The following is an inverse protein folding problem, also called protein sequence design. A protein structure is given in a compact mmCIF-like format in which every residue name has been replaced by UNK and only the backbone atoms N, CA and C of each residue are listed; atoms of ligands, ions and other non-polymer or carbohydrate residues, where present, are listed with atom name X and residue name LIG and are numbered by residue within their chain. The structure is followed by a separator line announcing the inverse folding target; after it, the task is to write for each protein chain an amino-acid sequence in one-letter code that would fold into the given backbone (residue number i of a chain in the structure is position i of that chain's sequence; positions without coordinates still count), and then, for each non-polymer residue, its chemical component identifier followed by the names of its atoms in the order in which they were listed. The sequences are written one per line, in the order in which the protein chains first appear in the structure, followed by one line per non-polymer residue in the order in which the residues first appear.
data_IF_293614617950
#
_entry.id   IF_293614617950
#
_cell.length_a   1.000
_cell.length_b   1.000
_cell.length_c   1.000
_cell.angle_alpha   90.00
_cell.angle_beta   90.00
_cell.angle_gamma   90.00
#
_symmetry.space_group_name_H-M   'P 1'
#
loop_
_entity.id
_entity.type
_entity.pdbx_description
1 polymer ?
#
# COMPACT_ATOMS: atom_id res chain seq x y z
N UNK A 1 33.79 -16.95 29.60
CA UNK A 1 32.77 -16.24 30.74
C UNK A 1 33.81 -15.90 31.70
N UNK A 2 33.40 -14.33 32.42
CA UNK A 2 32.02 -14.02 32.76
C UNK A 2 31.97 -12.89 32.19
N UNK A 3 30.64 -12.16 31.77
CA UNK A 3 28.96 -12.02 32.55
C UNK A 3 29.05 -10.29 33.04
N UNK A 4 28.33 -9.55 32.03
CA UNK A 4 27.15 -8.98 32.58
C UNK A 4 27.30 -7.29 32.70
N UNK A 5 26.55 -6.63 31.77
CA UNK A 5 25.51 -5.66 32.27
C UNK A 5 25.32 -3.94 32.19
N UNK A 6 24.66 -3.73 31.28
CA UNK A 6 24.02 -2.03 31.52
C UNK A 6 24.97 -0.88 30.85
N UNK A 7 24.31 -0.19 30.06
CA UNK A 7 23.96 1.36 30.11
C UNK A 7 23.57 1.52 28.25
N UNK A 8 22.51 2.04 28.95
CA UNK A 8 21.41 2.99 27.86
C UNK A 8 22.19 4.39 28.13
N UNK A 9 22.15 5.10 26.67
CA UNK A 9 21.62 6.65 26.76
C UNK A 9 20.69 6.74 25.41
N UNK A 10 19.46 6.42 26.04
CA UNK A 10 18.89 7.59 25.13
C UNK A 10 19.11 9.22 25.66
N UNK A 11 19.69 10.12 24.86
CA UNK A 11 19.29 11.36 24.93
C UNK A 11 19.48 12.07 23.14
N UNK A 12 18.60 12.60 22.95
CA UNK A 12 18.55 14.02 22.00
C UNK A 12 18.91 13.36 20.79
N UNK A 13 17.83 13.17 19.67
CA UNK A 13 17.19 14.06 19.08
C UNK A 13 15.89 14.17 18.70
N UNK A 14 15.60 15.59 19.50
CA UNK A 14 14.99 15.97 19.16
C UNK A 14 14.91 17.67 17.82
N UNK A 15 14.47 16.41 16.63
CA UNK A 15 14.40 17.18 15.47
C UNK A 15 13.24 18.11 15.75
N UNK A 16 13.84 19.32 15.75
CA UNK A 16 13.23 20.76 15.93
C UNK A 16 12.84 21.08 14.58
N UNK A 17 11.38 21.36 14.71
CA UNK A 17 10.79 21.51 13.44
C UNK A 17 10.87 23.05 12.67
N UNK A 18 12.26 23.39 12.82
CA UNK A 18 13.01 24.08 12.48
C UNK A 18 13.70 23.66 11.08
N UNK A 19 14.56 22.56 11.25
CA UNK A 19 15.01 21.73 10.50
C UNK A 19 14.42 22.03 9.11
N UNK A 20 13.30 21.47 8.83
CA UNK A 20 13.14 21.62 7.46
C UNK A 20 12.27 22.94 6.89
N UNK A 21 12.54 23.98 7.87
CA UNK A 21 12.19 25.01 7.51
C UNK A 21 13.32 25.79 6.29
N UNK A 22 14.66 25.59 7.48
CA UNK A 22 15.67 25.92 6.83
C UNK A 22 16.04 25.44 5.44
N UNK A 23 15.80 24.63 5.38
CA UNK A 23 16.20 23.37 3.74
C UNK A 23 15.20 23.76 2.47
N UNK A 24 13.92 24.37 3.20
CA UNK A 24 13.23 24.51 2.05
C UNK A 24 13.15 25.86 1.38
N UNK A 25 13.54 26.70 2.20
CA UNK A 25 14.30 28.80 1.73
C UNK A 25 14.80 28.99 0.54
N UNK A 26 15.75 27.83 0.00
CA UNK A 26 16.68 27.78 -1.06
C UNK A 26 15.23 27.92 -2.74
N UNK A 27 13.83 26.83 -2.27
CA UNK A 27 12.78 27.06 -3.15
C UNK A 27 11.60 28.03 -3.42
N UNK A 28 11.87 29.22 -2.83
CA UNK A 28 11.21 30.02 -2.91
C UNK A 28 9.13 29.48 -2.37
N UNK A 29 9.11 28.61 -1.45
CA UNK A 29 7.91 28.47 -0.73
C UNK A 29 7.92 29.22 0.72
N UNK A 30 7.56 30.55 0.49
CA UNK A 30 6.62 31.25 1.60
C UNK A 30 5.46 30.93 1.71
N UNK A 31 5.26 30.30 2.42
CA UNK A 31 3.64 30.28 3.20
C UNK A 31 2.79 30.81 3.11
N UNK A 32 1.79 30.00 2.34
CA UNK A 32 0.22 30.54 2.46
C UNK A 32 -0.92 29.32 2.47
N UNK A 33 -0.28 28.40 3.97
CA UNK A 33 -1.27 27.29 3.86
C UNK A 33 -1.58 27.70 5.61
N UNK A 34 -2.99 28.12 4.85
CA UNK A 34 -3.57 28.77 6.35
C UNK A 34 -4.58 26.76 6.34
N UNK A 35 -4.88 26.81 7.90
CA UNK A 35 -5.31 25.15 8.02
C UNK A 35 -6.58 25.37 7.38
N UNK A 36 -7.23 25.95 6.91
CA UNK A 36 -8.89 25.84 6.44
C UNK A 36 -8.69 25.28 4.82
N UNK A 37 -7.85 24.91 4.01
CA UNK A 37 -7.41 24.70 2.76
C UNK A 37 -7.33 22.76 3.00
N UNK A 38 -6.80 22.44 3.80
CA UNK A 38 -6.48 21.12 4.16
C UNK A 38 -7.36 19.86 3.90
N UNK A 39 -8.62 20.69 4.19
CA UNK A 39 -9.95 20.06 4.56
C UNK A 39 -10.42 19.80 3.29
N UNK A 40 -10.42 20.83 2.38
CA UNK A 40 -11.22 20.96 1.37
C UNK A 40 -10.34 20.39 0.01
N UNK A 41 -9.34 20.51 0.20
CA UNK A 41 -8.21 19.64 -0.88
C UNK A 41 -8.29 18.53 -0.94
N UNK A 42 -8.51 17.59 0.68
CA UNK A 42 -8.34 16.38 1.09
C UNK A 42 -10.18 16.27 0.49
N UNK A 43 -11.01 16.56 0.58
CA UNK A 43 -12.59 16.31 0.44
C UNK A 43 -12.84 16.19 -1.23
N UNK A 44 -12.03 16.98 -1.65
CA UNK A 44 -11.71 16.93 -3.37
C UNK A 44 -11.04 15.70 -3.57
N UNK A 45 -10.03 15.06 -3.10
CA UNK A 45 -9.11 13.98 -3.44
C UNK A 45 -10.04 12.54 -3.10
N UNK A 46 -10.98 13.04 -2.03
CA UNK A 46 -11.80 11.93 -1.34
C UNK A 46 -13.01 11.75 -2.64
N UNK A 47 -13.45 13.01 -2.95
CA UNK A 47 -14.74 12.73 -3.75
C UNK A 47 -14.44 12.42 -5.18
N UNK A 48 -12.70 13.01 -5.46
CA UNK A 48 -12.19 12.45 -6.71
C UNK A 48 -12.31 10.82 -7.07
N UNK A 49 -11.54 10.28 -5.86
CA UNK A 49 -11.59 9.05 -5.71
C UNK A 49 -12.06 7.86 -5.63
N UNK A 50 -13.56 8.59 -4.57
CA UNK A 50 -15.01 8.36 -4.38
C UNK A 50 -15.62 8.14 -6.39
N UNK A 51 -15.42 9.03 -6.91
CA UNK A 51 -16.23 8.73 -8.43
C UNK A 51 -15.22 8.73 -9.30
N UNK A 52 -13.77 7.67 -8.62
CA UNK A 52 -12.90 6.76 -9.68
C UNK A 52 -12.98 5.63 -9.44
N UNK A 53 -13.36 5.20 -8.15
CA UNK A 53 -13.68 3.86 -7.84
C UNK A 53 -15.45 3.38 -7.83
N UNK A 54 -16.04 3.70 -7.70
CA UNK A 54 -17.51 3.65 -7.91
C UNK A 54 -17.98 4.50 -9.18
N UNK A 55 -18.99 3.89 -10.25
CA UNK A 55 -19.73 4.41 -10.74
C UNK A 55 -21.22 4.98 -11.02
N UNK A 56 -20.74 5.62 -9.48
CA UNK A 56 -22.15 6.69 -9.27
C UNK A 56 -21.97 7.94 -9.95
N UNK A 57 -21.73 8.25 -10.76
CA UNK A 57 -21.63 9.66 -11.60
C UNK A 57 -22.94 10.53 -11.74
N UNK A 58 -23.14 10.45 -10.78
CA UNK A 58 -24.54 11.99 -11.04
C UNK A 58 -23.76 12.83 -11.16
N UNK A 59 -23.17 13.98 -10.43
CA UNK A 59 -23.05 15.35 -9.68
C UNK A 59 -21.38 15.62 -10.63
N UNK A 60 -20.58 14.50 -11.33
CA UNK A 60 -19.44 15.41 -12.36
C UNK A 60 -19.36 15.33 -13.44
N UNK A 61 -20.75 15.88 -14.15
CA UNK A 61 -21.20 15.42 -15.67
C UNK A 61 -20.02 16.33 -16.77
N UNK A 62 -19.55 17.53 -16.22
CA UNK A 62 -18.41 18.14 -16.81
C UNK A 62 -17.34 18.35 -16.66
N UNK A 63 -16.07 17.37 -16.15
CA UNK A 63 -14.55 17.32 -16.22
C UNK A 63 -14.81 15.97 -17.13
N UNK A 64 -13.75 16.21 -18.30
CA UNK A 64 -13.66 15.33 -18.83
C UNK A 64 -12.31 14.54 -19.39
N UNK A 65 -12.11 14.19 -17.77
CA UNK A 65 -11.03 13.37 -17.09
C UNK A 65 -10.96 12.57 -17.92
N UNK A 66 -9.42 11.95 -18.65
CA UNK A 66 -8.79 10.90 -19.09
C UNK A 66 -9.08 9.77 -17.81
N UNK A 67 -9.71 9.05 -17.28
CA UNK A 67 -10.13 8.09 -16.26
C UNK A 67 -8.33 7.25 -16.90
N UNK A 68 -8.39 6.18 -17.86
CA UNK A 68 -7.79 5.47 -18.70
C UNK A 68 -6.25 6.20 -18.28
N UNK A 69 -5.85 7.68 -18.33
CA UNK A 69 -4.46 7.95 -18.27
C UNK A 69 -4.29 7.97 -16.82
N UNK A 70 -5.58 8.75 -16.04
CA UNK A 70 -4.80 8.60 -14.62
C UNK A 70 -4.84 7.00 -13.75
N UNK A 71 -5.81 6.33 -14.64
CA UNK A 71 -5.75 4.68 -14.09
C UNK A 71 -3.97 4.42 -14.32
N UNK A 72 -3.32 5.09 -15.25
CA UNK A 72 -2.23 4.35 -15.48
C UNK A 72 -1.52 4.56 -14.77
N UNK A 73 -0.95 6.21 -14.61
CA UNK A 73 -0.58 7.08 -13.84
C UNK A 73 -0.62 6.76 -12.46
N UNK A 74 -1.47 6.73 -11.28
CA UNK A 74 -1.73 5.68 -10.14
C UNK A 74 -0.81 4.16 -10.36
N UNK A 75 -1.19 3.84 -10.97
CA UNK A 75 -0.66 2.49 -11.07
C UNK A 75 0.32 2.60 -11.30
N UNK A 76 1.08 3.06 -12.06
CA UNK A 76 3.03 4.01 -11.64
C UNK A 76 3.20 3.96 -10.55
N UNK A 77 2.50 4.70 -9.89
CA UNK A 77 3.13 5.74 -8.64
C UNK A 77 3.31 4.16 -8.09
N UNK A 78 2.24 3.23 -7.97
CA UNK A 78 2.28 2.64 -6.86
C UNK A 78 3.05 1.47 -7.19
N UNK A 79 3.61 1.08 -8.24
CA UNK A 79 4.82 0.52 -8.34
C UNK A 79 5.72 0.94 -7.98
N UNK A 80 6.35 2.24 -8.30
CA UNK A 80 7.29 3.16 -7.83
C UNK A 80 7.60 2.98 -6.55
N UNK A 81 6.84 3.12 -5.73
CA UNK A 81 6.35 3.28 -4.10
C UNK A 81 7.08 1.39 -3.61
N UNK A 82 5.86 1.00 -4.38
CA UNK A 82 6.43 -0.37 -3.95
C UNK A 82 7.90 -0.93 -3.92
N UNK A 83 8.68 -0.60 -5.20
CA UNK A 83 9.78 -0.70 -5.09
C UNK A 83 10.94 0.11 -4.16
N UNK A 84 10.69 1.44 -4.06
CA UNK A 84 11.12 1.90 -2.81
C UNK A 84 11.20 1.46 -1.67
N UNK A 85 10.14 0.93 -1.13
CA UNK A 85 9.61 -0.22 0.04
C UNK A 85 10.66 -1.24 -0.04
N UNK A 86 10.42 -2.10 -1.03
CA UNK A 86 11.48 -3.17 -1.22
C UNK A 86 12.77 -3.06 -0.55
N UNK A 87 13.21 -1.73 -1.36
CA UNK A 87 14.63 -1.78 -1.54
C UNK A 87 15.03 -0.93 0.54
N UNK A 88 14.29 -0.69 0.99
CA UNK A 88 14.44 -0.88 2.46
C UNK A 88 14.12 -2.13 3.30
N UNK A 89 15.29 -2.36 4.14
CA UNK A 89 15.75 -3.74 4.63
C UNK A 89 15.32 -3.79 6.06
N UNK A 90 14.13 -4.73 6.60
CA UNK A 90 14.16 -5.46 8.06
C UNK A 90 13.46 -4.39 9.12
N UNK A 91 14.09 -3.71 9.75
CA UNK A 91 13.31 -2.54 10.76
C UNK A 91 12.17 -1.85 10.21
N UNK A 92 13.01 -1.23 9.12
CA UNK A 92 12.74 0.17 8.46
C UNK A 92 11.21 -0.25 7.39
N UNK A 93 11.44 -1.32 6.64
CA UNK A 93 10.33 -1.64 6.28
C UNK A 93 9.33 -2.29 6.97
N UNK A 94 9.69 -2.78 7.98
CA UNK A 94 7.78 -3.00 8.75
C UNK A 94 7.38 -2.00 9.22
N UNK A 95 8.36 -0.92 9.70
CA UNK A 95 7.41 0.82 10.00
C UNK A 95 7.00 1.16 8.87
N UNK A 96 7.51 1.34 7.62
CA UNK A 96 6.89 2.05 6.84
C UNK A 96 5.81 1.03 6.13
N UNK A 97 5.52 -0.26 6.17
CA UNK A 97 4.63 -1.24 6.19
C UNK A 97 3.62 -1.14 7.10
N UNK A 98 3.83 -0.19 8.50
CA UNK A 98 2.73 -0.38 9.65
C UNK A 98 2.46 1.14 9.22
N UNK A 99 3.08 1.65 9.08
CA UNK A 99 2.51 3.72 8.27
C UNK A 99 1.63 3.53 7.00
N UNK A 100 2.10 2.42 6.21
CA UNK A 100 0.64 2.17 5.03
C UNK A 100 -0.08 1.71 5.57
N UNK A 101 -0.21 0.59 6.64
CA UNK A 101 -1.27 0.13 6.53
C UNK A 101 -2.38 0.77 7.83
N UNK A 102 -1.63 1.56 8.60
CA UNK A 102 -2.38 2.31 9.31
C UNK A 102 -3.56 3.77 7.96
N UNK A 103 -2.33 4.62 7.06
CA UNK A 103 -3.02 4.88 6.35
C UNK A 103 -4.09 4.48 4.96
N UNK A 104 -3.76 3.23 4.99
CA UNK A 104 -4.65 2.49 3.92
C UNK A 104 -6.14 2.66 4.83
N UNK A 105 -6.10 2.27 5.93
CA UNK A 105 -7.05 2.12 7.05
C UNK A 105 -8.12 3.37 6.85
N UNK A 106 -7.15 4.30 7.08
CA UNK A 106 -7.95 5.83 6.85
C UNK A 106 -8.77 5.94 5.53
N UNK A 107 -7.92 5.85 4.71
CA UNK A 107 -8.39 6.02 3.31
C UNK A 107 -9.70 4.99 3.35
N UNK A 108 -9.92 3.73 3.42
CA UNK A 108 -10.92 2.84 3.39
C UNK A 108 -12.33 3.50 4.19
N UNK A 109 -12.02 3.97 5.83
CA UNK A 109 -13.25 4.27 6.14
C UNK A 109 -13.53 5.98 5.49
N UNK A 110 -12.53 6.67 4.83
CA UNK A 110 -13.15 7.65 4.58
C UNK A 110 -14.04 7.62 3.28
N UNK A 111 -13.45 7.20 2.66
CA UNK A 111 -14.27 5.89 1.48
C UNK A 111 -15.11 4.93 1.47
N UNK A 112 -15.63 4.93 2.77
CA UNK A 112 -17.19 3.90 2.90
C UNK A 112 -16.95 2.60 2.43
N UNK A 113 -15.51 2.15 2.37
CA UNK A 113 -14.49 0.67 1.84
C UNK A 113 -14.67 -0.05 2.99
N UNK A 114 -15.82 -1.00 3.08
CA UNK A 114 -15.29 -1.81 4.15
C UNK A 114 -14.76 -3.63 3.49
N UNK A 115 -13.43 -3.39 3.75
CA UNK A 115 -12.71 -4.47 3.56
C UNK A 115 -12.08 -4.60 4.68
N UNK A 116 -12.80 -5.54 5.46
CA UNK A 116 -12.27 -6.06 7.09
C UNK A 116 -11.75 -7.59 6.41
N UNK A 117 -12.10 -8.47 5.42
CA UNK A 117 -11.87 -9.59 5.48
C UNK A 117 -11.40 -10.20 3.56
N UNK A 118 -10.76 -11.11 3.66
CA UNK A 118 -10.07 -11.35 2.01
C UNK A 118 -11.13 -11.49 1.08
N UNK A 119 -12.36 -11.72 1.50
CA UNK A 119 -13.58 -12.66 0.91
C UNK A 119 -14.08 -11.13 0.11
N UNK A 120 -14.39 -10.15 1.45
CA UNK A 120 -15.14 -9.16 1.06
C UNK A 120 -13.53 -7.75 -0.07
N UNK A 121 -12.69 -8.03 0.24
CA UNK A 121 -10.98 -7.30 -0.73
C UNK A 121 -11.79 -7.93 -2.20
N UNK A 122 -11.73 -9.39 -2.34
CA UNK A 122 -11.90 -9.93 -3.73
C UNK A 122 -12.96 -9.97 -4.09
N UNK A 123 -14.01 -9.50 -3.37
CA UNK A 123 -15.24 -8.81 -4.22
C UNK A 123 -15.24 -7.94 -4.75
N UNK A 124 -14.47 -6.95 -4.03
CA UNK A 124 -14.66 -5.70 -4.90
C UNK A 124 -13.93 -5.32 -5.78
N UNK A 125 -12.41 -6.29 -5.65
CA UNK A 125 -11.64 -6.22 -6.99
C UNK A 125 -12.39 -6.61 -8.16
N UNK A 126 -13.17 -7.56 -8.07
CA UNK A 126 -13.82 -8.48 -9.11
C UNK A 126 -15.21 -7.30 -9.79
N UNK A 127 -15.58 -6.91 -8.61
CA UNK A 127 -17.21 -6.01 -8.81
C UNK A 127 -16.44 -4.59 -9.59
N UNK A 128 -15.17 -4.02 -9.19
CA UNK A 128 -14.65 -3.21 -9.60
C UNK A 128 -14.03 -3.32 -11.22
N UNK A 129 -14.14 -4.54 -11.89
CA UNK A 129 -13.27 -5.13 -13.04
C UNK A 129 -11.99 -4.97 -13.05
N UNK A 130 -10.95 -5.16 -11.49
CA UNK A 130 -9.80 -4.81 -11.79
C UNK A 130 -8.99 -6.41 -12.00
N UNK A 131 -9.55 -7.03 -11.71
CA UNK A 131 -9.48 -8.58 -11.99
C UNK A 131 -10.09 -9.73 -12.18
N UNK A 132 -9.82 -10.71 -13.27
CA UNK A 132 -10.85 -11.56 -13.60
C UNK A 132 -11.07 -12.71 -12.74
N UNK A 133 -9.81 -13.34 -11.95
CA UNK A 133 -9.80 -14.21 -10.63
C UNK A 133 -8.42 -13.29 -10.02
N UNK A 134 -9.18 -13.79 -8.42
CA UNK A 134 -8.36 -13.74 -7.12
C UNK A 134 -8.34 -15.13 -6.63
N UNK A 135 -7.46 -15.43 -6.14
CA UNK A 135 -7.27 -16.70 -5.48
C UNK A 135 -6.49 -16.87 -4.03
N UNK A 136 -6.41 -17.09 -3.05
CA UNK A 136 -5.89 -17.59 -1.81
C UNK A 136 -5.93 -18.64 -1.24
N UNK A 137 -4.41 -19.14 -1.32
CA UNK A 137 -4.53 -20.69 -0.59
C UNK A 137 -3.66 -20.44 0.54
N UNK A 138 -4.01 -21.39 1.32
CA UNK A 138 -3.14 -21.99 2.13
C UNK A 138 -2.09 -22.90 1.71
N UNK A 139 -0.73 -22.81 1.99
CA UNK A 139 0.34 -23.88 1.31
C UNK A 139 0.47 -24.52 2.67
N UNK A 140 0.59 -24.32 3.77
CA UNK A 140 1.00 -24.38 5.11
C UNK A 140 0.42 -24.04 6.05
N UNK A 141 -0.02 -24.44 7.56
CA UNK A 141 0.08 -23.70 8.42
C UNK A 141 0.07 -22.34 8.86
N UNK A 142 1.69 -21.86 8.07
CA UNK A 142 2.71 -20.67 8.13
C UNK A 142 2.80 -19.79 6.90
N UNK A 143 2.22 -20.70 5.52
CA UNK A 143 2.52 -19.81 4.70
C UNK A 143 0.90 -20.29 4.27
N UNK A 144 0.90 -18.65 3.04
CA UNK A 144 -0.19 -18.71 2.33
C UNK A 144 0.17 -17.50 1.08
N UNK A 145 -0.57 -17.84 -0.05
CA UNK A 145 0.00 -17.90 -1.39
C UNK A 145 -1.40 -16.77 -1.96
N UNK A 146 -1.37 -15.70 -2.72
CA UNK A 146 -1.82 -14.96 -2.74
C UNK A 146 -1.92 -14.77 -4.34
N UNK A 147 -2.91 -15.03 -4.91
CA UNK A 147 -2.48 -15.14 -7.23
C UNK A 147 -4.15 -14.26 -7.69
N UNK A 148 -3.44 -13.27 -8.40
CA UNK A 148 -4.17 -12.39 -8.91
C UNK A 148 -4.06 -13.09 -11.24
N UNK A 149 -5.72 -13.31 -10.85
CA UNK A 149 -5.08 -13.16 -12.70
C UNK A 149 -6.17 -12.23 -13.87
N UNK A 150 -5.76 -12.23 -14.88
CA UNK A 150 -6.66 -11.21 -15.52
C UNK A 150 -6.63 -9.91 -14.83
N UNK A 151 -5.53 -9.29 -14.33
CA UNK A 151 -5.15 -8.26 -13.97
C UNK A 151 -5.09 -7.40 -15.07
N UNK A 152 -6.76 -6.41 -15.30
CA UNK A 152 -6.45 -5.24 -16.48
C UNK A 152 -5.60 -4.42 -16.42
N UNK A 153 -4.64 -4.07 -15.69
CA UNK A 153 -3.66 -3.15 -15.24
C UNK A 153 -2.16 -3.85 -15.65
N UNK A 154 -2.03 -5.02 -15.84
CA UNK A 154 -0.74 -5.44 -16.25
C UNK A 154 -0.21 -5.24 -17.79
N UNK A 155 -1.03 -5.32 -18.96
CA UNK A 155 -0.66 -5.18 -19.83
C UNK A 155 0.75 -3.67 -20.28
N UNK A 156 0.25 -2.63 -18.94
CA UNK A 156 1.32 -1.36 -18.53
C UNK A 156 2.19 -1.59 -18.08
N UNK A 157 2.07 -2.06 -16.96
CA UNK A 157 3.55 -2.32 -16.00
C UNK A 157 3.95 -3.62 -16.04
N UNK A 158 3.02 -4.70 -15.51
CA UNK A 158 4.11 -6.37 -15.72
C UNK A 158 4.96 -6.85 -16.98
N UNK A 159 4.43 -6.28 -17.90
CA UNK A 159 5.68 -6.70 -19.18
C UNK A 159 6.94 -5.54 -18.62
N UNK A 160 6.82 -4.71 -18.47
CA UNK A 160 8.26 -3.64 -17.76
C UNK A 160 8.95 -4.68 -16.69
N UNK A 161 8.14 -5.19 -15.96
CA UNK A 161 8.82 -5.65 -14.34
C UNK A 161 9.51 -6.64 -14.87
N UNK A 162 8.70 -7.71 -15.47
CA UNK A 162 9.14 -9.18 -16.29
C UNK A 162 10.31 -8.98 -16.77
N UNK A 163 10.73 -8.11 -18.08
CA UNK A 163 11.98 -7.54 -18.67
C UNK A 163 12.70 -7.04 -18.32
N UNK A 164 12.57 -6.37 -17.31
CA UNK A 164 13.54 -5.74 -16.43
C UNK A 164 14.16 -7.08 -15.40
N UNK A 165 13.92 -8.28 -15.32
CA UNK A 165 14.33 -8.75 -14.22
C UNK A 165 13.30 -8.43 -12.88
N UNK A 166 12.65 -8.02 -12.46
CA UNK A 166 12.33 -7.18 -11.27
C UNK A 166 10.85 -8.09 -10.98
N UNK A 167 10.28 -9.19 -11.51
CA UNK A 167 10.14 -9.83 -11.03
C UNK A 167 10.89 -10.74 -9.63
N UNK A 168 9.41 -11.08 -8.65
CA UNK A 168 10.32 -11.74 -7.39
C UNK A 168 10.87 -10.48 -6.78
N UNK A 169 11.46 -9.41 -6.88
CA UNK A 169 12.07 -8.57 -6.08
C UNK A 169 11.00 -7.12 -6.10
N UNK A 170 9.86 -7.19 -6.88
CA UNK A 170 8.96 -5.86 -6.76
C UNK A 170 7.91 -6.42 -5.72
N UNK A 171 6.79 -5.25 -5.05
CA UNK A 171 5.56 -6.35 -4.24
C UNK A 171 4.55 -5.93 -5.46
N UNK A 172 3.75 -6.61 -5.46
CA UNK A 172 2.20 -5.95 -6.46
C UNK A 172 1.42 -5.42 -5.40
N UNK A 173 0.66 -4.11 -5.52
CA UNK A 173 0.12 -3.19 -4.78
C UNK A 173 -1.28 -4.21 -4.54
N UNK A 174 -1.69 -4.75 -5.18
CA UNK A 174 -3.01 -5.45 -5.11
C UNK A 174 -2.77 -7.05 -3.66
N UNK A 175 -1.17 -7.42 -3.91
CA UNK A 175 -0.89 -8.34 -2.72
C UNK A 175 -0.34 -7.23 -1.49
N UNK A 176 0.20 -5.63 -1.53
CA UNK A 176 0.04 -5.11 -0.69
C UNK A 176 -1.11 -4.85 0.27
N UNK A 177 -2.10 -4.58 -0.37
CA UNK A 177 -3.42 -4.50 0.60
C UNK A 177 -3.72 -5.66 1.23
N UNK A 178 -3.35 -6.73 0.05
CA UNK A 178 -4.08 -8.26 0.97
C UNK A 178 -3.47 -8.55 1.95
N UNK A 179 -2.37 -8.43 2.36
CA UNK A 179 -1.58 -8.58 3.46
C UNK A 179 -1.82 -7.78 4.95
N UNK A 180 -2.14 -6.25 4.35
CA UNK A 180 -2.70 -5.81 5.29
C UNK A 180 -4.19 -6.27 5.80
N UNK A 181 -5.01 -6.80 4.64
CA UNK A 181 -6.84 -7.24 5.29
C UNK A 181 -6.33 -8.58 5.57
N UNK A 182 -5.63 -9.21 5.32
CA UNK A 182 -5.29 -10.93 5.64
C UNK A 182 -4.86 -10.56 7.29
N UNK A 183 -4.02 -9.90 7.53
CA UNK A 183 -3.65 -9.32 8.77
C UNK A 183 -4.59 -8.82 10.14
N UNK A 184 -5.47 -8.03 9.15
CA UNK A 184 -6.97 -7.90 9.94
C UNK A 184 -7.91 -8.81 10.33
N UNK A 185 -7.78 -9.45 9.29
CA UNK A 185 -8.84 -10.67 9.54
C UNK A 185 -8.20 -11.81 10.68
N UNK A 186 -6.95 -11.43 11.21
CA UNK A 186 -6.35 -12.36 12.32
C UNK A 186 -6.19 -11.40 13.03
N UNK A 187 -7.08 -10.62 13.60
CA UNK A 187 -6.66 -10.14 14.56
C UNK A 187 -5.65 -8.88 14.79
N UNK A 188 -4.97 -8.34 13.69
CA UNK A 188 -3.93 -7.23 13.61
C UNK A 188 -4.73 -5.91 13.98
N UNK A 189 -4.30 -4.91 14.94
CA UNK A 189 -4.43 -3.70 15.04
C UNK A 189 -3.25 -2.32 14.74
N UNK A 190 -4.09 -1.56 14.42
CA UNK A 190 -2.90 -0.51 13.71
C UNK A 190 -1.70 -0.47 14.71
N UNK A 191 -1.74 -0.22 16.10
CA UNK A 191 -0.93 0.07 17.45
C UNK A 191 0.25 -1.16 17.32
N UNK A 192 0.08 -2.51 16.78
CA UNK A 192 0.59 -3.28 16.49
C UNK A 192 1.47 -3.94 15.44
N UNK A 193 2.66 -3.91 15.62
CA UNK A 193 3.66 -4.65 14.29
C UNK A 193 3.07 -5.18 13.36
N UNK A 194 2.92 -4.84 12.15
CA UNK A 194 2.03 -5.68 11.01
C UNK A 194 2.89 -7.46 10.65
N UNK A 195 3.90 -6.93 11.06
CA UNK A 195 4.74 -8.55 11.29
C UNK A 195 5.07 -8.97 11.62
N UNK A 196 3.93 -9.06 13.11
CA UNK A 196 4.16 -10.01 14.03
C UNK A 196 2.74 -10.88 13.40
N UNK A 197 2.26 -10.77 12.46
CA UNK A 197 0.70 -11.13 11.81
C UNK A 197 1.15 -11.70 11.01
N UNK A 198 1.96 -11.36 9.41
CA UNK A 198 1.93 -11.40 8.47
C UNK A 198 3.20 -10.59 7.64
N UNK A 199 3.94 -11.69 7.79
CA UNK A 199 5.35 -10.99 6.64
C UNK A 199 5.53 -11.34 5.09
N UNK A 200 6.52 -10.72 4.19
CA UNK A 200 6.69 -11.01 3.32
C UNK A 200 7.64 -11.77 3.11
N UNK A 201 7.63 -13.07 2.13
CA UNK A 201 8.35 -14.09 2.03
C UNK A 201 9.81 -13.40 1.14
N UNK A 202 11.25 -14.05 1.49
CA UNK A 202 12.34 -13.74 0.54
C UNK A 202 11.83 -13.06 -1.26
N UNK A 203 11.31 -13.67 -1.85
CA UNK A 203 10.53 -13.51 -3.04
C UNK A 203 9.30 -12.89 -2.55
N UNK A 204 8.81 -11.52 -3.13
CA UNK A 204 7.51 -10.66 -3.12
C UNK A 204 6.82 -11.43 -3.89
N UNK A 205 7.41 -10.72 -5.07
CA UNK A 205 5.79 -11.04 -5.99
C UNK A 205 6.12 -11.23 -7.28
N UNK A 206 5.69 -12.69 -7.61
CA UNK A 206 6.19 -13.46 -9.39
C UNK A 206 5.09 -12.63 -10.13
N UNK A 207 5.43 -11.69 -10.70
CA UNK A 207 4.95 -11.08 -12.05
C UNK A 207 4.76 -12.29 -13.32
N UNK A 208 3.24 -12.65 -13.93
CA UNK A 208 3.28 -12.64 -15.21
C UNK A 208 2.52 -12.01 -16.21
N UNK A 209 2.65 -12.42 -17.18
CA UNK A 209 1.61 -10.92 -18.45
C UNK A 209 0.12 -10.75 -17.80
N UNK A 210 -0.41 -11.72 -16.98
CA UNK A 210 -1.98 -11.55 -16.87
C UNK A 210 -2.06 -11.03 -15.55
N UNK A 211 -1.20 -11.13 -14.27
CA UNK A 211 -1.02 -11.62 -13.12
C UNK A 211 -0.28 -11.80 -12.32
N UNK A 212 0.06 -12.09 -11.00
CA UNK A 212 0.71 -11.78 -9.56
C UNK A 212 0.66 -13.12 -8.77
N UNK A 213 1.73 -13.74 -8.51
CA UNK A 213 1.54 -14.55 -7.37
C UNK A 213 2.56 -13.78 -6.36
N UNK A 214 2.02 -13.93 -5.02
CA UNK A 214 2.55 -13.08 -3.70
C UNK A 214 2.47 -14.26 -2.55
N UNK A 215 3.62 -14.81 -2.44
CA UNK A 215 3.49 -15.44 -0.67
C UNK A 215 3.88 -14.97 0.60
N UNK A 216 3.00 -15.00 1.74
CA UNK A 216 3.41 -14.48 2.58
C UNK A 216 3.25 -15.55 3.61
N UNK A 217 4.59 -14.88 4.74
CA UNK A 217 4.59 -16.09 5.67
C UNK A 217 3.55 -15.41 6.94
N UNK A 218 2.64 -16.63 7.52
CA UNK A 218 1.90 -16.05 8.93
C UNK A 218 2.45 -16.57 9.59
N UNK A 219 2.55 -15.50 10.78
CA UNK A 219 3.09 -15.56 12.20
C UNK A 219 1.99 -16.12 13.00
N UNK A 220 1.95 -17.09 13.41
CA UNK A 220 0.97 -17.88 14.42
C UNK A 220 0.91 -17.06 15.81
N UNK A 221 -0.50 -16.17 16.26
CA UNK A 221 -0.98 -15.78 17.38
C UNK A 221 -0.77 -16.49 18.52
#
# INVERSE_FOLDING_TARGET
MPHYLIACPYSSYIIGRNSIRERLLPYGYTEHLTANNEHTEYKALVKLMKAFMFSDIGDFIDMNVDIAFLTKLLHSHAYALSLALTETLGEVQSILMKNYAKQLLMMLDALELNLRDVTSYITSLKKAGLVKEVKVRALSSKEIEFIVKGCTLAPYTHRFVINRGLSGKMLCPLAAIAMVILALERGWKPDRGLFEYVRFMRELSLFTEDGTRTKFEVVSV
#
